data_IF_140968923680
#
_entry.id   IF_140968923680
#
_cell.length_a   1.000
_cell.length_b   1.000
_cell.length_c   1.000
_cell.angle_alpha   90.00
_cell.angle_beta   90.00
_cell.angle_gamma   90.00
#
_symmetry.space_group_name_H-M   'P 1'
#
loop_
_entity.id
_entity.type
_entity.pdbx_description
1 polymer ?
#
# COMPACT_ATOMS: atom_id res chain seq x y z
N UNK A 1 13.23 9.76 -7.09
CA UNK A 1 12.13 9.03 -5.97
C UNK A 1 11.78 7.57 -6.93
N UNK A 2 11.62 6.29 -5.95
CA UNK A 2 11.17 5.30 -6.73
C UNK A 2 9.79 4.99 -6.38
N UNK A 3 8.91 4.60 -7.29
CA UNK A 3 7.18 4.15 -6.92
C UNK A 3 7.42 3.22 -6.70
N UNK A 4 6.47 2.50 -5.04
CA UNK A 4 6.35 1.23 -4.52
C UNK A 4 5.34 0.91 -4.47
N UNK A 5 4.24 -0.44 -4.61
CA UNK A 5 2.89 -0.47 -4.16
C UNK A 5 2.72 -1.89 -3.69
N UNK A 6 2.34 -1.49 -2.60
CA UNK A 6 2.25 -2.78 -1.55
C UNK A 6 0.63 -3.50 -1.50
N UNK A 7 1.08 -4.22 -1.67
CA UNK A 7 -0.32 -5.29 -2.37
C UNK A 7 -0.66 -6.70 -1.69
N UNK A 8 -1.95 -6.83 -1.24
CA UNK A 8 -2.80 -7.80 -0.85
C UNK A 8 -4.21 -8.48 -1.11
N UNK A 9 -4.40 -9.18 -0.38
CA UNK A 9 -6.25 -10.01 -1.41
C UNK A 9 -6.95 -8.90 -0.86
N UNK A 10 -7.33 -7.88 0.14
CA UNK A 10 -8.15 -7.15 1.14
C UNK A 10 -8.00 -5.67 0.85
N UNK A 11 -6.81 -5.16 1.28
CA UNK A 11 -5.71 -3.86 1.24
C UNK A 11 -6.58 -3.35 2.64
N UNK A 12 -6.45 -4.23 3.84
CA UNK A 12 -7.15 -4.19 4.74
C UNK A 12 -6.35 -3.91 6.02
N UNK A 13 -5.01 -4.68 6.31
CA UNK A 13 -4.37 -4.93 6.86
C UNK A 13 -2.69 -4.54 6.00
N UNK A 14 -2.24 -6.16 5.96
CA UNK A 14 -0.70 -5.96 5.63
C UNK A 14 -0.20 -4.94 4.68
N UNK A 15 -0.88 -4.39 3.32
CA UNK A 15 -0.58 -3.62 2.59
C UNK A 15 -0.54 -2.06 2.96
N UNK A 16 -2.31 -1.57 3.60
CA UNK A 16 -2.47 -0.23 4.23
C UNK A 16 -1.40 -0.02 5.37
N UNK A 17 -0.99 -0.85 6.03
CA UNK A 17 0.22 -1.08 7.14
C UNK A 17 1.67 -0.59 6.60
N UNK A 18 1.74 -1.66 5.37
CA UNK A 18 3.47 -1.43 4.76
C UNK A 18 3.44 -0.32 4.04
N UNK A 19 2.43 0.58 3.70
CA UNK A 19 2.30 1.77 3.38
C UNK A 19 2.64 2.99 4.17
N UNK A 20 1.63 3.00 5.50
CA UNK A 20 2.12 3.61 6.62
C UNK A 20 3.36 3.87 7.27
N UNK A 21 3.80 2.17 7.38
CA UNK A 21 5.33 2.60 7.95
C UNK A 21 6.30 3.66 6.50
N UNK A 22 6.37 2.78 5.58
CA UNK A 22 7.07 3.67 4.47
C UNK A 22 6.33 5.05 4.03
N UNK A 23 5.73 5.44 4.67
CA UNK A 23 4.98 7.13 4.50
C UNK A 23 6.30 7.94 4.02
N UNK A 24 6.91 7.95 5.35
CA UNK A 24 7.46 9.07 6.04
C UNK A 24 8.69 9.05 5.54
N UNK A 25 9.37 7.77 4.16
CA UNK A 25 11.00 7.66 3.55
C UNK A 25 11.07 8.52 2.41
N UNK A 26 11.82 9.71 2.40
CA UNK A 26 12.14 10.89 1.48
C UNK A 26 11.85 10.76 0.56
N UNK A 27 12.63 9.10 -0.11
CA UNK A 27 13.16 8.91 -1.74
C UNK A 27 11.88 8.06 -2.15
N UNK A 28 10.86 7.55 -1.69
CA UNK A 28 9.71 6.73 -2.06
C UNK A 28 8.44 7.19 -1.88
N UNK A 29 7.80 6.95 -2.86
CA UNK A 29 6.28 7.34 -2.71
C UNK A 29 5.48 5.83 -2.33
N UNK A 30 4.95 5.76 -2.02
CA UNK A 30 4.37 4.50 -1.54
C UNK A 30 2.59 4.54 -1.82
N UNK A 31 2.10 3.24 -2.35
CA UNK A 31 0.94 3.04 -2.40
C UNK A 31 0.48 1.97 -1.69
N UNK A 32 -0.75 1.84 -1.43
CA UNK A 32 -1.59 0.14 -1.00
C UNK A 32 -2.84 -0.29 -1.93
N UNK A 33 -2.73 -1.18 -2.40
CA UNK A 33 -3.78 -2.11 -3.15
C UNK A 33 -4.35 -3.12 -3.17
N UNK A 34 -5.30 -3.68 -3.35
CA UNK A 34 -6.09 -5.21 -3.22
C UNK A 34 -6.68 -5.92 -4.32
N UNK A 35 -6.12 -7.00 -4.60
CA UNK A 35 -6.71 -7.74 -5.66
C UNK A 35 -7.88 -8.01 -6.14
N UNK A 36 -8.66 -8.32 -4.91
CA UNK A 36 -9.78 -8.83 -4.64
C UNK A 36 -10.83 -7.74 -4.94
N UNK A 37 -12.02 -8.03 -5.77
CA UNK A 37 -12.81 -7.35 -6.08
C UNK A 37 -13.38 -6.82 -5.14
N UNK A 38 -13.52 -7.52 -4.05
CA UNK A 38 -13.74 -6.62 -2.46
C UNK A 38 -12.97 -6.16 -1.31
N UNK A 39 -11.26 -5.62 -2.43
CA UNK A 39 -10.68 -5.07 -1.32
C UNK A 39 -10.92 -3.69 -1.14
N UNK A 40 -10.73 -2.92 -0.33
CA UNK A 40 -10.73 -1.39 0.46
C UNK A 40 -9.81 -0.83 -0.98
N UNK A 41 -10.54 -0.17 -1.45
CA UNK A 41 -10.18 1.21 -2.48
C UNK A 41 -9.78 2.21 -1.61
N UNK A 42 -8.25 2.77 -2.01
CA UNK A 42 -7.60 3.73 -1.35
C UNK A 42 -8.03 5.19 -1.85
#
# INVERSE_FOLDING_TARGET
MRNVLFICSRNQWRSPTGEQVRKHHPELNVRSAGTSQKAKKQ
#
